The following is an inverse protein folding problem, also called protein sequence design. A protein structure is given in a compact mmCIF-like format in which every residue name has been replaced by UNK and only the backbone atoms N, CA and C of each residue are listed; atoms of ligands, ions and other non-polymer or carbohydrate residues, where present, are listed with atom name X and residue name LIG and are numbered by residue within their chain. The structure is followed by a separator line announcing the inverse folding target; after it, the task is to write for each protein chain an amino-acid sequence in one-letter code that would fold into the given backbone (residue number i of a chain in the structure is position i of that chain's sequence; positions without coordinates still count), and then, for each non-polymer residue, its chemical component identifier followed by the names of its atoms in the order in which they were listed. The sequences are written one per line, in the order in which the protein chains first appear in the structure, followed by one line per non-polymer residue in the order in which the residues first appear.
data_IF_496591718634
#
_entry.id   IF_496591718634
#
_cell.length_a   1.000
_cell.length_b   1.000
_cell.length_c   1.000
_cell.angle_alpha   90.00
_cell.angle_beta   90.00
_cell.angle_gamma   90.00
#
_symmetry.space_group_name_H-M   'P 1'
#
loop_
_entity.id
_entity.type
_entity.pdbx_description
1 polymer ?
#
# COMPACT_ATOMS: atom_id res chain seq x y z
N UNK A 1 -10.90 1.40 -43.55
CA UNK A 1 -10.20 2.51 -43.30
C UNK A 1 -11.23 3.62 -42.34
N UNK A 2 -12.33 2.76 -42.48
CA UNK A 2 -13.43 3.67 -41.47
C UNK A 2 -12.97 3.88 -39.91
N UNK A 3 -12.37 2.41 -39.63
CA UNK A 3 -12.59 2.41 -38.15
C UNK A 3 -11.20 3.12 -37.61
N UNK A 4 -10.40 3.39 -38.63
CA UNK A 4 -9.02 4.10 -38.28
C UNK A 4 -9.14 5.99 -38.19
N UNK A 5 -10.46 6.29 -38.58
CA UNK A 5 -10.70 7.53 -38.47
C UNK A 5 -11.66 7.72 -37.41
N UNK A 6 -12.18 6.69 -36.83
CA UNK A 6 -12.95 6.66 -35.99
C UNK A 6 -12.11 6.42 -34.57
N UNK A 7 -11.34 5.88 -34.40
CA UNK A 7 -9.99 5.87 -33.58
C UNK A 7 -9.34 7.38 -33.53
N UNK A 8 -9.31 7.56 -34.64
CA UNK A 8 -8.21 9.60 -34.82
C UNK A 8 -9.25 10.67 -33.84
N UNK A 9 -10.55 10.59 -34.51
CA UNK A 9 -11.46 11.06 -33.78
C UNK A 9 -11.49 11.04 -32.16
N UNK A 10 -11.79 9.37 -31.77
CA UNK A 10 -11.96 9.49 -30.47
C UNK A 10 -10.80 10.20 -29.55
N UNK A 11 -9.70 9.65 -30.04
CA UNK A 11 -8.07 10.43 -29.75
C UNK A 11 -8.54 11.93 -29.70
N UNK A 12 -8.84 12.54 -30.53
CA UNK A 12 -8.49 14.06 -30.42
C UNK A 12 -10.13 14.35 -29.18
N UNK A 13 -11.07 14.17 -29.34
CA UNK A 13 -11.81 14.08 -28.31
C UNK A 13 -11.12 14.16 -26.71
N UNK A 14 -10.42 12.80 -26.30
CA UNK A 14 -9.82 12.55 -25.21
C UNK A 14 -9.07 13.59 -24.46
N UNK A 15 -8.07 14.09 -25.52
CA UNK A 15 -6.93 14.67 -25.43
C UNK A 15 -8.02 16.11 -25.21
N UNK A 16 -8.48 16.38 -25.99
CA UNK A 16 -9.54 18.19 -25.56
C UNK A 16 -10.19 17.82 -24.07
N UNK A 17 -10.38 16.63 -23.58
CA UNK A 17 -11.59 16.08 -22.59
C UNK A 17 -10.19 16.31 -21.47
N UNK A 18 -8.95 15.90 -21.56
CA UNK A 18 -7.83 16.07 -20.91
C UNK A 18 -7.69 17.28 -20.60
N UNK A 19 -7.41 18.03 -21.75
CA UNK A 19 -6.57 19.64 -21.47
C UNK A 19 -8.12 20.65 -20.89
N UNK A 20 -9.16 20.91 -21.29
CA UNK A 20 -10.13 21.27 -20.44
C UNK A 20 -10.40 20.75 -18.92
N UNK A 21 -10.18 19.45 -18.81
CA UNK A 21 -10.00 18.76 -16.85
C UNK A 21 -8.93 19.37 -16.02
N UNK A 22 -7.75 19.07 -17.01
CA UNK A 22 -6.56 20.05 -16.40
C UNK A 22 -6.73 21.65 -16.39
N UNK A 23 -7.16 22.09 -17.26
CA UNK A 23 -7.55 23.88 -16.94
C UNK A 23 -8.57 24.05 -15.73
N UNK A 24 -9.61 23.64 -15.88
CA UNK A 24 -10.59 23.74 -14.56
C UNK A 24 -9.64 22.90 -13.49
N UNK A 25 -9.09 21.77 -13.48
CA UNK A 25 -8.14 21.70 -12.08
C UNK A 25 -7.02 22.76 -11.75
N UNK A 26 -6.44 22.92 -12.42
CA UNK A 26 -5.21 24.11 -12.19
C UNK A 26 -6.02 25.27 -12.23
N UNK A 27 -7.32 25.75 -12.30
CA UNK A 27 -8.06 27.36 -12.04
C UNK A 27 -8.13 26.93 -10.20
N UNK A 28 -8.44 25.92 -10.11
CA UNK A 28 -8.87 25.57 -8.48
C UNK A 28 -8.06 25.36 -7.94
N UNK A 29 -6.50 24.53 -8.33
CA UNK A 29 -5.57 24.48 -7.43
C UNK A 29 -5.20 25.47 -6.97
N UNK A 30 -5.18 26.79 -8.01
CA UNK A 30 -4.26 27.92 -8.26
C UNK A 30 -5.05 29.23 -7.39
N UNK A 31 -6.31 28.66 -6.40
CA UNK A 31 -7.10 29.38 -5.75
C UNK A 31 -7.86 30.38 -6.73
N UNK A 32 -7.48 30.68 -8.32
CA UNK A 32 -8.32 31.36 -8.84
C UNK A 32 -9.80 31.37 -9.13
N UNK A 33 -10.10 30.52 -9.11
CA UNK A 33 -11.48 29.73 -8.67
C UNK A 33 -12.15 29.43 -7.46
N UNK A 34 -12.41 30.52 -6.43
CA UNK A 34 -12.91 30.42 -5.54
C UNK A 34 -14.98 30.29 -5.45
N UNK A 35 -14.83 29.69 -4.27
CA UNK A 35 -16.58 29.74 -4.17
C UNK A 35 -17.78 30.71 -4.98
N UNK A 36 -16.53 32.06 -4.05
CA UNK A 36 -17.43 33.29 -4.63
C UNK A 36 -17.33 33.52 -5.91
N UNK A 37 -16.48 33.29 -6.56
CA UNK A 37 -16.29 33.61 -8.57
C UNK A 37 -17.36 32.87 -8.77
N UNK A 38 -17.10 31.72 -8.57
CA UNK A 38 -18.46 30.49 -9.11
C UNK A 38 -19.76 30.59 -8.66
N UNK A 39 -20.21 31.84 -7.42
CA UNK A 39 -21.57 32.15 -7.19
C UNK A 39 -21.59 33.17 -7.94
N UNK A 40 -20.79 34.10 -8.27
CA UNK A 40 -20.69 35.58 -9.77
C UNK A 40 -20.55 35.58 -10.63
N UNK A 41 -20.11 34.27 -11.22
CA UNK A 41 -20.40 33.68 -12.83
C UNK A 41 -21.72 33.16 -13.22
N UNK A 42 -22.27 32.58 -11.84
CA UNK A 42 -23.91 31.87 -11.96
C UNK A 42 -24.74 32.61 -11.56
N UNK A 43 -23.70 33.97 -11.16
CA UNK A 43 -25.44 34.87 -10.82
C UNK A 43 -25.69 35.64 -12.32
N UNK A 44 -24.21 36.17 -12.61
CA UNK A 44 -23.74 36.47 -14.31
C UNK A 44 -25.03 35.96 -15.10
N UNK A 45 -24.68 34.66 -15.26
CA UNK A 45 -25.45 33.48 -16.14
C UNK A 45 -26.79 33.02 -15.81
N UNK A 46 -27.15 33.65 -15.04
CA UNK A 46 -28.70 33.69 -14.41
C UNK A 46 -29.18 35.24 -14.68
N UNK A 47 -27.92 36.50 -15.02
CA UNK A 47 -29.03 37.75 -15.80
C UNK A 47 -28.83 38.62 -14.19
N UNK A 48 -28.53 37.97 -12.98
CA UNK A 48 -29.01 38.74 -11.80
C UNK A 48 -27.65 39.53 -10.88
N UNK A 49 -27.00 39.77 -12.28
CA UNK A 49 -25.62 40.80 -11.65
C UNK A 49 -25.80 41.83 -10.74
N UNK A 50 -25.59 42.18 -9.91
CA UNK A 50 -26.12 43.62 -9.18
C UNK A 50 -25.78 44.83 -9.52
N UNK A 51 -26.72 45.76 -10.26
CA UNK A 51 -26.16 46.64 -10.10
C UNK A 51 -25.71 47.24 -9.68
N UNK A 52 -24.76 48.16 -9.63
CA UNK A 52 -24.36 48.54 -8.42
C UNK A 52 -24.90 49.88 -7.94
N UNK A 53 -25.55 49.87 -6.72
CA UNK A 53 -26.56 50.91 -6.03
C UNK A 53 -25.68 52.13 -6.19
N UNK A 54 -26.11 53.13 -6.86
CA UNK A 54 -25.58 54.22 -6.35
C UNK A 54 -25.79 54.72 -5.01
N UNK A 55 -24.38 55.51 -3.94
CA UNK A 55 -24.12 55.33 -3.20
C UNK A 55 -25.18 56.14 -2.72
N UNK A 56 -26.36 56.33 -1.78
CA UNK A 56 -27.23 56.71 -1.33
C UNK A 56 -26.61 58.07 -0.38
N UNK A 57 -26.74 59.07 -0.10
CA UNK A 57 -26.12 59.76 1.03
C UNK A 57 -27.34 59.92 2.30
N UNK A 58 -27.06 59.19 2.74
CA UNK A 58 -28.03 59.21 3.95
C UNK A 58 -27.76 60.36 4.81
N UNK A 59 -28.71 61.03 5.66
CA UNK A 59 -28.51 62.23 6.27
C UNK A 59 -27.54 61.78 7.55
N UNK A 60 -26.25 62.89 8.27
CA UNK A 60 -26.03 62.60 9.22
C UNK A 60 -26.57 62.41 10.36
N UNK A 61 -26.72 60.99 11.00
CA UNK A 61 -27.39 60.68 12.43
C UNK A 61 -26.50 61.95 13.52
N UNK A 62 -27.46 62.54 14.32
CA UNK A 62 -26.91 63.40 15.27
C UNK A 62 -25.94 62.60 16.71
N UNK A 63 -25.23 63.28 16.96
CA UNK A 63 -24.39 62.29 17.66
C UNK A 63 -24.53 62.01 19.22
N UNK A 64 -24.21 60.75 19.47
CA UNK A 64 -25.14 60.55 20.54
C UNK A 64 -24.70 60.97 22.31
N UNK A 65 -25.72 60.76 23.16
CA UNK A 65 -25.56 61.90 24.15
C UNK A 65 -24.19 61.64 24.99
N UNK A 66 -23.20 62.18 25.79
CA UNK A 66 -22.02 61.87 26.52
C UNK A 66 -22.26 60.58 27.50
N UNK A 67 -21.70 59.41 27.04
CA UNK A 67 -21.91 58.59 28.42
C UNK A 67 -21.14 58.90 30.11
N UNK A 68 -21.81 58.27 30.66
CA UNK A 68 -21.46 58.72 32.03
C UNK A 68 -20.18 57.91 32.78
N UNK A 69 -18.88 58.29 33.52
CA UNK A 69 -17.99 57.27 33.59
C UNK A 69 -18.36 56.00 34.26
N UNK A 70 -19.40 56.29 35.12
CA UNK A 70 -19.47 54.58 35.91
C UNK A 70 -19.98 53.78 34.64
N UNK A 71 -21.28 54.04 33.93
CA UNK A 71 -21.27 53.06 32.72
C UNK A 71 -20.24 52.84 32.09
N UNK A 72 -19.33 53.80 31.34
CA UNK A 72 -18.14 53.68 30.67
C UNK A 72 -17.21 52.52 31.29
N UNK A 73 -16.71 52.55 32.77
CA UNK A 73 -16.31 51.72 33.67
C UNK A 73 -16.72 50.31 34.13
N UNK A 74 -18.42 49.97 33.84
CA UNK A 74 -18.87 48.90 34.06
C UNK A 74 -18.81 47.95 32.59
N UNK A 75 -18.88 48.88 31.65
CA UNK A 75 -18.80 48.30 30.06
C UNK A 75 -17.32 47.79 29.55
N UNK A 76 -15.67 48.15 30.45
CA UNK A 76 -14.95 48.15 30.26
C UNK A 76 -14.88 46.71 31.08
N UNK A 77 -15.44 46.66 32.27
CA UNK A 77 -15.62 45.50 33.17
C UNK A 77 -15.79 44.22 32.39
N UNK A 78 -17.08 44.71 31.79
CA UNK A 78 -17.75 43.72 31.25
C UNK A 78 -16.57 42.81 30.23
N UNK A 79 -16.55 43.74 29.09
CA UNK A 79 -15.69 43.46 27.98
C UNK A 79 -14.30 42.41 28.82
N UNK A 80 -13.57 43.24 29.60
CA UNK A 80 -12.54 42.07 30.36
C UNK A 80 -13.15 40.94 30.76
N UNK A 81 -13.66 40.77 31.44
CA UNK A 81 -14.11 39.20 31.75
C UNK A 81 -15.13 38.53 30.54
N UNK A 82 -15.60 38.76 29.53
CA UNK A 82 -15.62 38.31 28.16
C UNK A 82 -14.67 38.11 27.59
N UNK A 83 -13.46 38.36 27.24
CA UNK A 83 -12.46 38.44 26.74
C UNK A 83 -11.20 36.92 27.81
N UNK A 84 -11.93 36.93 28.85
CA UNK A 84 -11.33 35.86 30.20
C UNK A 84 -11.78 34.51 30.03
N UNK A 85 -13.14 34.56 29.62
CA UNK A 85 -13.78 33.72 29.62
C UNK A 85 -13.76 33.02 28.11
N UNK A 86 -13.89 33.70 27.19
CA UNK A 86 -13.42 33.70 25.61
C UNK A 86 -12.21 32.89 25.78
N UNK A 87 -10.74 33.30 26.51
CA UNK A 87 -9.53 32.94 26.26
C UNK A 87 -9.34 31.37 27.18
N UNK A 88 -9.97 31.56 27.98
CA UNK A 88 -10.26 29.88 28.86
C UNK A 88 -10.91 28.59 27.93
N UNK A 89 -11.96 29.65 27.28
CA UNK A 89 -12.41 28.72 26.44
C UNK A 89 -11.94 27.91 25.27
N UNK A 90 -10.78 28.99 24.98
CA UNK A 90 -9.99 28.47 24.05
C UNK A 90 -8.68 28.19 24.06
N UNK A 91 -8.43 27.66 25.56
CA UNK A 91 -7.71 27.08 26.01
C UNK A 91 -7.70 25.55 26.79
N UNK A 92 -8.93 25.55 27.13
CA UNK A 92 -9.39 24.51 27.35
C UNK A 92 -10.06 23.60 26.15
N UNK A 93 -10.79 24.28 24.65
CA UNK A 93 -10.61 23.36 23.31
C UNK A 93 -9.16 22.57 23.27
N UNK A 94 -8.04 23.86 23.08
CA UNK A 94 -6.56 23.25 22.73
C UNK A 94 -6.64 22.28 23.47
N UNK A 95 -6.85 22.44 24.65
CA UNK A 95 -5.93 20.90 25.62
C UNK A 95 -6.83 19.57 25.28
N UNK A 96 -8.14 20.46 24.94
CA UNK A 96 -9.15 18.56 24.31
C UNK A 96 -8.51 18.75 22.69
N UNK A 97 -8.41 18.77 21.99
CA UNK A 97 -7.73 18.64 21.12
C UNK A 97 -6.00 17.55 20.90
N UNK A 98 -5.87 18.23 21.89
CA UNK A 98 -4.39 17.66 22.16
C UNK A 98 -4.13 16.45 22.61
N UNK A 99 -5.45 16.33 23.72
CA UNK A 99 -5.95 14.92 24.14
C UNK A 99 -6.13 13.61 23.40
N UNK A 100 -6.90 14.54 22.22
CA UNK A 100 -7.98 13.96 21.20
C UNK A 100 -6.63 13.50 20.53
N UNK A 101 -5.82 14.31 19.81
CA UNK A 101 -4.56 13.67 19.02
C UNK A 101 -3.54 12.81 19.41
N UNK A 102 -3.15 13.17 20.21
CA UNK A 102 -2.56 12.03 21.41
C UNK A 102 -3.43 10.73 21.45
N UNK A 103 -4.49 10.38 21.60
CA UNK A 103 -5.28 9.20 21.83
C UNK A 103 -5.46 8.50 20.41
N UNK A 104 -5.93 9.56 19.09
CA UNK A 104 -5.96 8.97 18.20
C UNK A 104 -4.43 8.80 17.25
N UNK A 105 -3.12 9.48 17.68
CA UNK A 105 -1.76 8.72 17.65
C UNK A 105 -1.45 7.00 18.26
N UNK A 106 -1.73 7.33 19.55
CA UNK A 106 -1.46 6.21 20.06
C UNK A 106 -2.36 4.91 19.28
N UNK A 107 -3.18 5.10 18.89
CA UNK A 107 -4.21 3.90 18.67
C UNK A 107 -4.01 3.68 16.77
N UNK A 108 -3.08 4.73 16.34
CA UNK A 108 -2.60 4.15 14.80
C UNK A 108 -1.56 3.61 15.04
N UNK A 109 -0.94 3.54 15.88
CA UNK A 109 0.39 3.11 16.40
C UNK A 109 0.50 1.34 16.73
N UNK A 110 -0.55 1.40 17.58
CA UNK A 110 -1.17 -0.17 18.36
C UNK A 110 -1.60 -0.66 16.77
N UNK A 111 -2.33 -0.20 15.90
CA UNK A 111 -2.95 -0.91 14.47
C UNK A 111 -1.85 -1.08 13.92
N UNK A 112 -0.92 -0.88 13.84
CA UNK A 112 0.13 -0.78 13.01
C UNK A 112 1.17 -1.82 13.60
N UNK A 113 1.41 -2.24 14.49
CA UNK A 113 1.91 -2.97 15.60
C UNK A 113 1.32 -4.68 15.22
N UNK A 114 -0.21 -4.15 15.26
CA UNK A 114 -1.39 -5.59 15.17
C UNK A 114 -0.46 -6.09 13.82
N UNK A 115 -1.02 -5.07 12.87
CA UNK A 115 -0.76 -5.68 11.40
C UNK A 115 1.05 -6.28 11.37
N UNK A 116 2.12 -5.26 11.44
CA UNK A 116 3.15 -6.26 11.76
C UNK A 116 3.03 -7.65 12.31
N UNK A 117 2.74 -7.74 13.53
CA UNK A 117 2.21 -8.96 14.21
C UNK A 117 1.43 -10.28 13.00
N UNK A 118 0.45 -9.66 12.26
CA UNK A 118 -0.38 -10.35 11.52
C UNK A 118 0.90 -10.54 10.27
N UNK A 119 1.31 -9.71 9.93
CA UNK A 119 2.44 -9.65 8.50
C UNK A 119 3.70 -10.99 9.09
N UNK A 120 3.93 -11.09 10.60
CA UNK A 120 5.36 -11.93 10.53
C UNK A 120 4.09 -13.14 10.48
N UNK A 121 3.87 -13.54 11.69
CA UNK A 121 2.60 -14.57 11.37
C UNK A 121 2.33 -15.23 10.05
N UNK A 122 1.66 -14.57 9.21
CA UNK A 122 1.32 -15.40 8.02
C UNK A 122 2.63 -15.01 6.95
N UNK A 123 3.83 -14.52 6.97
CA UNK A 123 5.26 -14.56 6.48
C UNK A 123 5.70 -16.47 7.18
N UNK A 124 5.70 -15.91 8.40
CA UNK A 124 5.81 -17.55 9.10
C UNK A 124 5.26 -19.14 8.62
N UNK A 125 3.22 -18.55 8.32
CA UNK A 125 2.94 -19.69 8.09
C UNK A 125 2.87 -20.17 6.51
N UNK A 126 3.27 -18.83 5.84
CA UNK A 126 3.95 -19.38 4.65
C UNK A 126 5.17 -20.16 3.77
N UNK A 127 5.99 -19.78 5.29
CA UNK A 127 7.04 -20.44 5.36
C UNK A 127 7.35 -21.97 5.48
N UNK A 128 6.44 -21.96 6.60
CA UNK A 128 6.35 -23.74 6.77
C UNK A 128 5.29 -24.33 5.79
N UNK A 129 4.01 -23.45 5.40
CA UNK A 129 3.31 -24.46 4.01
C UNK A 129 4.42 -24.53 2.75
N UNK A 130 5.42 -23.47 2.48
CA UNK A 130 6.42 -23.96 1.75
C UNK A 130 7.47 -25.18 1.68
N UNK A 131 8.25 -25.33 2.82
CA UNK A 131 8.33 -26.56 3.86
C UNK A 131 8.15 -27.79 3.50
N UNK A 132 6.68 -27.84 3.83
CA UNK A 132 5.83 -28.66 3.83
C UNK A 132 5.37 -29.35 2.13
N UNK A 133 4.84 -28.47 1.96
CA UNK A 133 5.14 -28.70 -0.04
C UNK A 133 6.15 -29.25 -0.45
N UNK A 134 6.90 -28.61 -0.36
CA UNK A 134 8.76 -29.06 -0.87
C UNK A 134 9.25 -30.86 0.07
N UNK A 135 8.36 -31.02 1.40
CA UNK A 135 8.85 -32.29 1.78
C UNK A 135 7.48 -33.14 1.20
N UNK A 136 6.02 -32.89 1.26
CA UNK A 136 5.22 -33.61 0.43
C UNK A 136 5.56 -34.30 -0.89
N UNK A 137 6.24 -33.12 -1.77
CA UNK A 137 6.58 -33.31 -3.44
C UNK A 137 7.81 -34.15 -3.15
N UNK A 138 8.89 -33.85 -2.19
CA UNK A 138 9.95 -34.71 -2.17
C UNK A 138 9.47 -36.24 -1.69
N UNK A 139 8.74 -36.41 -1.03
CA UNK A 139 8.22 -37.71 -0.39
C UNK A 139 7.66 -38.49 -1.83
N UNK A 140 6.65 -37.90 -2.11
CA UNK A 140 5.91 -38.63 -3.59
C UNK A 140 6.75 -38.83 -4.59
N UNK A 141 8.34 -38.04 -5.05
CA UNK A 141 9.30 -37.99 -5.79
C UNK A 141 9.93 -39.63 -5.48
N UNK A 142 10.37 -39.22 -4.42
CA UNK A 142 11.34 -40.88 -3.47
C UNK A 142 10.17 -41.95 -3.89
N UNK A 143 9.12 -42.14 -3.44
CA UNK A 143 8.03 -43.08 -3.98
C UNK A 143 8.03 -43.67 -5.30
N UNK A 144 7.98 -42.12 -5.76
CA UNK A 144 7.96 -42.62 -7.16
C UNK A 144 9.22 -43.13 -8.16
N UNK A 145 10.00 -43.05 -7.55
CA UNK A 145 11.75 -43.50 -8.41
C UNK A 145 11.94 -45.03 -7.06
N UNK A 146 11.46 -44.99 -5.69
CA UNK A 146 11.17 -46.63 -5.31
C UNK A 146 10.46 -47.76 -5.69
N UNK A 147 9.70 -47.30 -6.31
CA UNK A 147 8.87 -48.29 -6.86
C UNK A 147 9.12 -48.75 -8.18
N UNK A 148 10.08 -47.20 -9.50
CA UNK A 148 10.42 -47.54 -10.77
C UNK A 148 11.69 -48.73 -10.92
N UNK A 149 11.91 -49.21 -12.20
CA UNK A 149 12.87 -50.01 -12.09
C UNK A 149 14.12 -49.82 -12.16
N UNK A 150 15.35 -50.11 -11.39
CA UNK A 150 16.46 -49.60 -11.37
C UNK A 150 17.44 -48.58 -12.35
N UNK A 151 17.15 -49.61 -13.85
CA UNK A 151 17.56 -48.46 -15.41
C UNK A 151 17.00 -47.92 -14.88
N UNK A 152 16.21 -47.43 -15.42
CA UNK A 152 15.34 -46.36 -15.63
C UNK A 152 14.96 -45.31 -14.56
N UNK A 153 14.91 -45.41 -13.63
CA UNK A 153 15.44 -44.55 -12.65
C UNK A 153 17.21 -43.72 -13.09
N UNK A 154 17.99 -44.57 -12.79
CA UNK A 154 19.42 -44.10 -13.30
C UNK A 154 19.29 -42.96 -14.36
N UNK A 155 18.25 -43.52 -15.26
CA UNK A 155 18.71 -43.16 -16.70
C UNK A 155 17.80 -41.42 -16.50
N UNK A 156 16.60 -41.35 -15.51
CA UNK A 156 15.68 -40.13 -15.08
C UNK A 156 16.42 -39.11 -14.09
N UNK A 157 17.67 -40.28 -12.94
CA UNK A 157 17.90 -39.32 -12.24
C UNK A 157 19.07 -38.62 -13.29
N UNK A 158 19.92 -38.89 -14.48
CA UNK A 158 20.83 -38.32 -15.17
C UNK A 158 20.40 -37.22 -15.52
N UNK A 159 18.49 -37.43 -15.72
CA UNK A 159 18.47 -36.22 -16.79
C UNK A 159 18.16 -34.86 -15.85
N UNK A 160 17.89 -35.15 -14.29
CA UNK A 160 17.73 -34.10 -13.69
C UNK A 160 19.05 -33.22 -13.81
N UNK A 161 18.97 -31.95 -13.90
CA UNK A 161 19.50 -30.70 -13.98
C UNK A 161 20.44 -30.62 -12.86
N UNK A 162 19.81 -30.84 -11.73
CA UNK A 162 20.69 -30.52 -10.51
C UNK A 162 20.85 -32.08 -9.71
N UNK A 163 22.74 -31.86 -9.70
CA UNK A 163 22.97 -32.97 -8.93
C UNK A 163 22.67 -33.23 -7.25
N UNK A 164 22.23 -31.86 -7.08
CA UNK A 164 22.21 -31.85 -5.46
C UNK A 164 20.81 -32.56 -5.26
N UNK A 165 19.75 -32.73 -5.93
CA UNK A 165 18.44 -33.29 -5.72
C UNK A 165 18.98 -34.70 -6.29
N UNK A 166 19.96 -34.96 -7.08
CA UNK A 166 19.24 -36.33 -7.31
C UNK A 166 20.33 -37.24 -5.29
N UNK A 167 21.56 -36.26 -5.08
CA UNK A 167 22.24 -36.63 -4.05
C UNK A 167 21.40 -36.72 -2.90
N UNK A 168 20.20 -35.90 -2.67
CA UNK A 168 19.22 -36.17 -1.40
C UNK A 168 18.44 -36.83 -2.02
N UNK A 169 17.81 -37.71 -3.13
CA UNK A 169 16.80 -38.47 -3.49
C UNK A 169 17.72 -39.96 -2.82
N UNK A 170 18.45 -39.74 -3.28
CA UNK A 170 19.34 -40.96 -3.37
C UNK A 170 20.25 -41.49 -1.78
N UNK A 171 20.33 -40.39 -1.08
CA UNK A 171 20.59 -40.66 0.26
C UNK A 171 19.47 -41.05 1.31
N UNK A 172 18.10 -40.71 0.94
CA UNK A 172 16.76 -40.97 1.71
C UNK A 172 16.00 -42.01 1.14
N UNK A 173 16.88 -42.48 -0.12
CA UNK A 173 15.96 -43.81 -0.36
C UNK A 173 16.42 -45.26 0.20
N UNK A 174 15.88 -46.33 0.17
CA UNK A 174 16.61 -47.51 1.00
C UNK A 174 17.78 -47.99 0.57
N UNK A 175 18.30 -48.63 1.34
CA UNK A 175 20.25 -48.81 0.97
C UNK A 175 19.83 -49.98 -0.10
N UNK A 176 19.12 -50.78 -0.20
CA UNK A 176 18.72 -51.91 -0.92
C UNK A 176 18.64 -51.21 -2.61
N UNK A 177 17.67 -50.53 -2.64
CA UNK A 177 17.32 -49.82 -3.56
C UNK A 177 18.58 -48.91 -4.49
N UNK A 178 18.99 -48.15 -3.49
CA UNK A 178 20.08 -47.03 -3.87
C UNK A 178 21.18 -48.18 -4.52
N UNK A 179 22.11 -49.07 -3.69
CA UNK A 179 22.64 -50.27 -4.35
C UNK A 179 22.55 -50.56 -5.78
N UNK A 180 21.31 -51.17 -5.93
CA UNK A 180 20.88 -51.92 -7.58
C UNK A 180 21.02 -50.58 -8.42
N UNK A 181 20.22 -49.37 -8.20
CA UNK A 181 20.49 -48.20 -9.36
C UNK A 181 22.19 -47.96 -9.33
N UNK A 182 22.88 -48.17 -8.31
CA UNK A 182 24.59 -48.13 -8.72
C UNK A 182 24.74 -48.93 -9.60
N UNK A 183 24.51 -49.91 -8.84
CA UNK A 183 25.39 -51.39 -9.90
C UNK A 183 24.42 -51.29 -11.34
N UNK A 184 23.63 -50.67 -12.16
CA UNK A 184 22.79 -50.47 -12.92
C UNK A 184 23.63 -49.40 -13.70
N UNK A 185 24.55 -48.79 -12.78
CA UNK A 185 26.05 -47.72 -13.52
C UNK A 185 26.40 -48.44 -14.23
N UNK A 186 26.50 -49.10 -15.41
CA UNK A 186 27.47 -50.17 -16.16
C UNK A 186 28.48 -49.49 -17.27
N UNK A 187 28.30 -47.78 -17.84
CA UNK A 187 29.17 -47.52 -18.78
C UNK A 187 29.94 -46.75 -17.79
N UNK A 188 30.89 -46.12 -18.61
CA UNK A 188 32.02 -45.53 -17.89
C UNK A 188 32.02 -44.16 -17.63
N UNK A 189 31.33 -43.18 -18.52
CA UNK A 189 30.51 -41.94 -17.65
C UNK A 189 29.71 -42.37 -17.16
N UNK A 190 28.84 -43.33 -16.54
CA UNK A 190 28.16 -42.99 -15.60
C UNK A 190 28.39 -43.93 -14.17
N UNK A 191 29.53 -44.43 -14.53
CA UNK A 191 30.56 -44.81 -13.26
C UNK A 191 31.00 -43.41 -12.70
N UNK A 192 31.56 -42.57 -13.74
CA UNK A 192 32.17 -41.02 -13.12
C UNK A 192 31.40 -40.03 -12.61
N UNK A 193 29.86 -40.42 -13.59
CA UNK A 193 28.99 -39.58 -12.55
C UNK A 193 28.65 -40.27 -11.49
N UNK A 194 28.06 -41.50 -10.96
CA UNK A 194 27.60 -41.97 -9.87
C UNK A 194 29.37 -41.68 -9.35
N UNK A 195 30.68 -41.71 -9.29
CA UNK A 195 31.41 -41.41 -8.11
C UNK A 195 31.19 -39.91 -7.50
N UNK A 196 31.12 -38.89 -8.59
CA UNK A 196 30.57 -37.46 -8.24
C UNK A 196 30.01 -37.46 -7.09
N UNK A 197 28.56 -38.10 -7.47
CA UNK A 197 27.43 -38.06 -6.26
C UNK A 197 27.81 -39.02 -4.82
N UNK A 198 28.96 -39.83 -5.46
CA UNK A 198 29.22 -40.69 -3.88
C UNK A 198 30.21 -39.49 -3.41
N UNK A 199 31.01 -39.23 -3.77
CA UNK A 199 31.90 -38.26 -3.15
C UNK A 199 31.22 -36.81 -2.50
N UNK A 200 29.97 -36.34 -3.21
CA UNK A 200 29.20 -35.32 -2.30
C UNK A 200 28.44 -35.79 -1.50
N UNK A 201 27.63 -37.10 -1.36
CA UNK A 201 27.50 -37.72 -0.03
C UNK A 201 28.66 -38.15 0.87
N UNK A 202 29.63 -38.43 0.02
CA UNK A 202 30.30 -38.29 1.38
C UNK A 202 30.94 -37.24 2.34
N UNK A 203 31.04 -35.72 1.66
CA UNK A 203 31.15 -34.71 1.88
C UNK A 203 29.63 -34.26 3.10
N UNK A 204 29.01 -34.36 2.24
CA UNK A 204 27.83 -33.78 3.28
C UNK A 204 27.48 -34.71 5.01
N UNK A 205 28.35 -36.21 4.74
CA UNK A 205 27.90 -36.49 5.79
C UNK A 205 29.15 -36.21 7.13
N UNK A 206 30.46 -35.99 6.46
CA UNK A 206 31.27 -35.46 6.96
C UNK A 206 30.86 -33.85 7.94
N UNK A 207 30.00 -33.43 7.26
CA UNK A 207 29.63 -31.78 8.24
C UNK A 207 28.61 -32.41 9.11
#
# INVERSE_FOLDING_TARGET
MMKRLYHGLALIALINLFAVGGLVGYLFASGRLNEERLNQIGEVLRGEYPRPEAVATQPAEPPPPPQSSREEIATMQARRDFYQLVGERHRRESADRADLEDSVHLRILRRLEEIEQRNQEFQQQKQEFVKQSEQEGFTQVLEMYSTMDPKQAKDLLRLKEKEADVVRIIMQMDPNRRKRIINACKTEDERLWIGRILNQIAEVNKQ
#
